data_IF_515068526499
#
_entry.id   IF_515068526499
#
_cell.length_a   1.000
_cell.length_b   1.000
_cell.length_c   1.000
_cell.angle_alpha   90.00
_cell.angle_beta   90.00
_cell.angle_gamma   90.00
#
_symmetry.space_group_name_H-M   'P 1'
#
loop_
_entity.id
_entity.type
_entity.pdbx_description
1 polymer ?
#
# COMPACT_ATOMS: atom_id res chain seq x y z
N UNK A 1 -0.15 -12.28 17.13
CA UNK A 1 -1.19 -12.48 16.28
C UNK A 1 -1.78 -11.23 15.59
N UNK A 2 -1.99 -10.42 16.33
CA UNK A 2 -2.55 -9.05 16.04
C UNK A 2 -2.13 -8.11 15.50
N UNK A 3 -0.95 -7.78 15.51
CA UNK A 3 -0.69 -6.38 14.68
C UNK A 3 -0.23 -6.78 13.59
N UNK A 4 0.63 -8.29 13.06
CA UNK A 4 1.08 -8.81 11.75
C UNK A 4 -0.14 -9.23 10.57
N UNK A 5 -1.14 -9.39 11.32
CA UNK A 5 -2.24 -9.70 10.79
C UNK A 5 -2.61 -8.08 9.96
N UNK A 6 -3.00 -7.09 10.85
CA UNK A 6 -3.51 -5.71 10.70
C UNK A 6 -2.12 -5.04 9.29
N UNK A 7 -0.77 -5.15 9.38
CA UNK A 7 0.48 -4.65 8.49
C UNK A 7 0.02 -5.70 7.37
N UNK A 8 -0.40 -6.74 7.15
CA UNK A 8 -0.43 -7.77 6.08
C UNK A 8 -1.77 -6.99 5.44
N UNK A 9 -2.88 -7.06 6.12
CA UNK A 9 -4.10 -6.38 5.45
C UNK A 9 -3.53 -4.91 4.84
N UNK A 10 -3.14 -4.20 5.47
CA UNK A 10 -2.48 -2.54 5.24
C UNK A 10 -2.27 -2.68 4.18
N UNK A 11 -0.86 -3.51 3.71
CA UNK A 11 -0.12 -3.82 2.65
C UNK A 11 -1.01 -3.69 1.13
N UNK A 12 -1.69 -4.83 1.42
CA UNK A 12 -2.65 -5.69 0.57
C UNK A 12 -3.87 -4.53 -0.24
N UNK A 13 -4.30 -3.81 0.67
CA UNK A 13 -5.51 -2.53 0.80
C UNK A 13 -4.65 -1.44 0.28
N UNK A 14 -3.62 -0.53 0.44
CA UNK A 14 -3.14 0.28 -0.16
C UNK A 14 -2.12 -0.14 -1.33
N UNK A 15 -1.72 -1.42 -1.95
CA UNK A 15 -1.29 -1.65 -3.19
C UNK A 15 -2.25 -2.00 -3.98
N UNK A 16 -3.66 -2.46 -4.04
CA UNK A 16 -4.65 -2.58 -4.66
C UNK A 16 -5.36 -0.84 -4.98
N UNK A 17 -5.55 -0.03 -3.73
CA UNK A 17 -6.20 1.34 -4.04
C UNK A 17 -4.70 2.47 -5.02
N UNK A 18 -3.62 2.07 -4.58
CA UNK A 18 -2.19 2.65 -5.20
C UNK A 18 -2.48 2.24 -6.80
N UNK A 19 -2.64 0.54 -7.50
CA UNK A 19 -2.93 -0.31 -8.38
C UNK A 19 -3.92 0.83 -9.65
N UNK A 20 -5.23 1.10 -8.86
CA UNK A 20 -6.42 1.81 -8.97
C UNK A 20 -5.98 2.77 -9.65
N UNK A 21 -5.52 3.52 -8.73
CA UNK A 21 -5.44 5.07 -8.82
C UNK A 21 -4.80 5.31 -9.91
N UNK A 22 -3.19 4.65 -10.28
CA UNK A 22 -2.53 4.64 -11.41
C UNK A 22 -2.99 4.36 -12.72
N UNK A 23 -4.06 3.27 -12.91
CA UNK A 23 -4.89 2.86 -13.80
C UNK A 23 -5.84 3.62 -14.16
N UNK A 24 -6.31 4.52 -13.01
CA UNK A 24 -7.16 5.81 -13.21
C UNK A 24 -6.89 7.29 -14.06
N UNK A 25 -5.05 7.26 -13.59
CA UNK A 25 -4.41 8.24 -13.97
C UNK A 25 -4.13 7.80 -15.87
N UNK A 26 -3.52 7.26 -15.63
CA UNK A 26 -3.45 6.34 -17.12
C UNK A 26 -5.14 7.02 -18.04
N UNK A 27 -5.78 6.66 -18.03
CA UNK A 27 -7.62 6.74 -18.18
C UNK A 27 -7.58 8.18 -18.37
N UNK A 28 -7.66 8.82 -17.24
CA UNK A 28 -7.33 10.21 -16.98
C UNK A 28 -6.73 10.76 -18.43
N UNK A 29 -5.44 10.60 -19.23
CA UNK A 29 -4.85 11.25 -19.78
C UNK A 29 -3.87 12.36 -19.28
N UNK A 30 -2.83 13.14 -20.67
CA UNK A 30 -2.48 14.31 -19.99
C UNK A 30 -3.56 15.36 -19.73
N UNK A 31 -3.11 16.10 -18.65
CA UNK A 31 -4.67 16.81 -18.06
C UNK A 31 -6.14 16.26 -18.52
N UNK A 32 -6.47 15.16 -18.53
CA UNK A 32 -8.01 14.96 -18.24
C UNK A 32 -8.29 14.70 -17.08
N UNK A 33 -9.39 13.92 -17.42
CA UNK A 33 -10.11 13.56 -15.58
C UNK A 33 -10.55 12.33 -15.58
N UNK A 34 -10.36 11.76 -14.30
CA UNK A 34 -11.01 10.01 -14.27
C UNK A 34 -11.87 10.44 -12.77
N UNK A 35 -13.16 9.93 -12.97
CA UNK A 35 -14.05 10.21 -11.96
C UNK A 35 -14.10 11.37 -11.03
N UNK A 36 -13.93 12.75 -12.03
CA UNK A 36 -13.95 14.25 -11.52
C UNK A 36 -12.31 14.61 -10.98
N UNK A 37 -11.51 13.66 -10.53
CA UNK A 37 -9.88 14.14 -10.23
C UNK A 37 -9.42 14.04 -11.50
N UNK A 38 -8.53 15.48 -11.30
CA UNK A 38 -7.36 15.68 -12.52
C UNK A 38 -5.86 14.15 -12.29
N UNK A 39 -5.41 14.46 -13.78
CA UNK A 39 -4.76 13.23 -13.85
C UNK A 39 -3.44 13.64 -12.73
N UNK A 40 -3.08 14.73 -12.87
CA UNK A 40 -1.83 15.30 -11.36
C UNK A 40 -2.10 14.59 -10.10
N UNK A 41 -3.75 14.97 -9.37
CA UNK A 41 -3.94 14.16 -8.37
C UNK A 41 -3.82 12.76 -8.23
N UNK A 42 -4.10 12.18 -9.01
CA UNK A 42 -4.62 10.67 -9.73
C UNK A 42 -2.92 10.21 -9.52
N UNK A 43 -1.85 10.92 -9.78
CA UNK A 43 -0.58 10.16 -10.12
C UNK A 43 0.32 10.50 -8.42
N UNK A 44 -0.09 11.36 -7.82
CA UNK A 44 0.18 11.57 -6.77
C UNK A 44 -0.38 10.90 -5.42
N UNK A 45 -1.19 10.76 -6.01
CA UNK A 45 -2.39 9.80 -4.74
C UNK A 45 -1.58 8.32 -5.23
N UNK A 46 -1.34 7.83 -6.31
CA UNK A 46 -1.21 6.80 -6.45
C UNK A 46 0.17 6.54 -6.25
N UNK A 47 1.23 7.17 -6.30
CA UNK A 47 2.47 7.40 -6.12
C UNK A 47 2.56 7.64 -4.42
N UNK A 48 2.03 7.85 -3.44
CA UNK A 48 1.82 8.28 -2.06
C UNK A 48 1.52 7.09 -1.31
N UNK A 49 0.45 5.87 -1.88
CA UNK A 49 -0.19 4.70 -1.77
C UNK A 49 1.06 3.55 -1.80
N UNK A 50 1.24 3.87 -2.82
CA UNK A 50 2.43 3.03 -3.05
C UNK A 50 3.61 3.03 -2.44
N UNK A 51 3.92 3.95 -1.75
CA UNK A 51 5.51 4.26 -0.49
C UNK A 51 4.53 3.62 0.66
N UNK A 52 2.98 3.90 0.91
CA UNK A 52 3.05 3.54 2.13
C UNK A 52 2.48 1.81 2.19
N UNK A 53 2.08 1.37 0.95
CA UNK A 53 1.99 0.06 0.53
C UNK A 53 3.59 -0.65 1.14
N UNK A 54 5.00 -0.40 0.18
CA UNK A 54 5.68 -0.76 0.01
C UNK A 54 6.44 -0.57 1.87
N UNK A 55 6.00 0.54 2.26
CA UNK A 55 6.88 0.52 4.29
C UNK A 55 5.73 -0.33 4.78
N UNK A 56 4.60 -0.58 4.55
CA UNK A 56 3.76 -1.34 5.38
C UNK A 56 4.28 -3.11 5.04
N UNK A 57 4.54 -3.43 3.54
CA UNK A 57 5.16 -4.54 3.27
C UNK A 57 6.67 -5.31 3.92
N UNK A 58 7.70 -3.94 3.77
CA UNK A 58 8.33 -3.84 4.57
C UNK A 58 8.56 -4.22 6.29
N UNK A 59 7.59 -3.68 6.68
CA UNK A 59 7.62 -4.12 8.05
C UNK A 59 6.84 -5.23 8.32
N UNK A 60 5.82 -5.65 7.71
CA UNK A 60 5.45 -6.99 7.75
C UNK A 60 6.60 -7.98 8.00
N UNK A 61 7.59 -7.91 6.32
CA UNK A 61 8.60 -8.74 6.31
C UNK A 61 9.39 -8.42 7.93
N UNK A 62 10.07 -7.60 8.21
CA UNK A 62 10.62 -7.40 9.77
C UNK A 62 9.83 -8.02 10.55
N UNK A 63 8.50 -7.95 10.96
CA UNK A 63 8.02 -8.51 11.98
C UNK A 63 7.71 -10.03 11.71
N UNK A 64 7.18 -10.46 10.56
CA UNK A 64 7.31 -11.71 10.87
C UNK A 64 8.69 -12.29 10.94
N UNK A 65 10.08 -11.52 10.14
CA UNK A 65 11.65 -12.43 11.15
C UNK A 65 11.83 -12.38 12.30
N UNK A 66 10.93 -11.39 13.51
CA UNK A 66 11.33 -11.90 14.38
C UNK A 66 10.60 -12.37 15.32
N UNK A 67 9.36 -12.36 14.78
CA UNK A 67 8.40 -13.50 15.02
C UNK A 67 8.46 -14.98 14.91
N UNK A 68 9.89 -15.76 13.74
CA UNK A 68 10.47 -16.23 13.45
C UNK A 68 11.61 -16.56 14.49
N UNK A 69 12.37 -15.73 14.68
CA UNK A 69 13.67 -15.37 15.16
C UNK A 69 13.35 -16.16 16.97
N UNK A 70 12.27 -15.52 17.50
CA UNK A 70 12.02 -15.36 18.78
C UNK A 70 10.77 -15.84 19.15
N UNK A 71 9.92 -17.25 19.09
CA UNK A 71 9.08 -17.75 19.12
C UNK A 71 8.58 -17.74 20.63
N UNK A 72 9.46 -18.00 21.47
CA UNK A 72 9.43 -17.81 22.94
C UNK A 72 9.29 -16.40 23.67
N UNK A 73 9.14 -15.19 23.38
CA UNK A 73 8.72 -13.82 23.90
C UNK A 73 7.29 -13.58 24.27
N UNK A 74 6.75 -14.55 23.64
CA UNK A 74 5.24 -14.90 23.61
C UNK A 74 3.92 -15.48 24.58
N UNK A 75 5.03 -16.26 25.71
CA UNK A 75 4.64 -16.87 26.60
C UNK A 75 5.08 -15.80 27.62
#
# INVERSE_FOLDING_TARGET
>A
MKYSSMMHATMIVAGILGGIALVGAWVAGENGTFLGFSSGLLYTNALNVQIVAISAGICTLVRRQMEKENPSSFL
#
